data_IF_388879148231
#
_entry.id   IF_388879148231
#
_cell.length_a   1.000
_cell.length_b   1.000
_cell.length_c   1.000
_cell.angle_alpha   90.00
_cell.angle_beta   90.00
_cell.angle_gamma   90.00
#
_symmetry.space_group_name_H-M   'P 1'
#
loop_
_entity.id
_entity.type
_entity.pdbx_description
1 polymer ?
#
# COMPACT_ATOMS: atom_id res chain seq x y z
N UNK A 1 15.74 21.72 39.24
CA UNK A 1 15.38 21.48 37.89
C UNK A 1 15.54 20.88 36.21
N UNK A 2 16.07 20.38 36.43
CA UNK A 2 16.70 19.66 34.73
C UNK A 2 16.64 17.67 34.71
N UNK A 3 15.45 17.41 35.16
CA UNK A 3 15.01 16.03 35.56
C UNK A 3 13.75 15.76 35.02
N UNK A 4 13.17 16.80 34.28
CA UNK A 4 11.94 16.50 33.41
C UNK A 4 12.13 15.84 32.11
N UNK A 5 11.67 14.63 31.80
CA UNK A 5 11.75 13.91 30.75
C UNK A 5 10.99 14.59 29.50
N UNK A 6 11.93 15.02 28.41
CA UNK A 6 11.66 15.98 27.69
C UNK A 6 10.57 15.90 26.53
N UNK A 7 9.73 14.27 26.60
CA UNK A 7 8.79 13.86 25.97
C UNK A 7 7.95 13.01 26.91
N UNK A 8 6.39 13.54 27.13
CA UNK A 8 5.81 12.21 27.61
C UNK A 8 4.72 12.07 27.02
N UNK A 9 3.81 11.45 27.55
CA UNK A 9 2.71 10.44 27.20
C UNK A 9 1.72 11.60 26.99
N UNK A 10 1.82 12.53 28.14
CA UNK A 10 1.12 14.08 28.55
C UNK A 10 1.10 14.80 27.84
N UNK A 11 2.23 14.81 27.06
CA UNK A 11 2.59 16.10 25.80
C UNK A 11 2.46 15.35 24.66
N UNK A 12 1.94 14.70 24.43
CA UNK A 12 1.31 13.90 23.13
C UNK A 12 -0.05 13.83 23.40
N UNK A 13 -0.50 13.51 24.19
CA UNK A 13 -1.77 13.43 24.48
C UNK A 13 -2.59 15.27 24.29
N UNK A 14 -1.98 15.95 24.93
CA UNK A 14 -2.11 17.57 25.12
C UNK A 14 -2.07 17.71 23.86
N UNK A 15 -0.51 17.77 22.50
CA UNK A 15 -0.92 17.97 21.32
C UNK A 15 -2.04 17.49 20.66
N UNK A 16 -2.43 15.56 21.08
CA UNK A 16 -3.32 15.29 20.12
C UNK A 16 -4.58 16.22 20.44
N UNK A 17 -4.92 16.86 21.59
CA UNK A 17 -6.37 17.07 21.92
C UNK A 17 -6.43 18.44 21.21
N UNK A 18 -5.12 19.69 21.41
CA UNK A 18 -4.90 20.64 21.28
C UNK A 18 -5.29 20.87 19.46
N UNK A 19 -4.57 19.78 18.61
CA UNK A 19 -5.05 20.01 17.24
C UNK A 19 -6.43 19.36 16.80
N UNK A 20 -7.09 18.64 17.51
CA UNK A 20 -8.37 18.12 17.46
C UNK A 20 -9.31 19.18 17.68
N UNK A 21 -9.37 20.36 18.71
CA UNK A 21 -10.06 21.37 18.92
C UNK A 21 -10.07 22.50 17.99
N UNK A 22 -8.66 22.57 16.95
CA UNK A 22 -8.18 23.45 16.57
C UNK A 22 -8.93 23.17 14.69
N UNK A 23 -8.21 21.73 14.52
CA UNK A 23 -8.80 20.89 13.05
C UNK A 23 -8.91 19.40 13.17
N UNK A 24 -10.24 19.53 13.69
CA UNK A 24 -11.30 17.96 13.41
C UNK A 24 -10.82 17.44 12.50
N UNK A 25 -10.79 18.24 11.22
CA UNK A 25 -10.99 17.68 9.80
C UNK A 25 -9.23 16.95 9.47
N UNK A 26 -8.12 17.41 10.23
CA UNK A 26 -7.02 16.32 9.94
C UNK A 26 -7.40 15.12 10.42
N UNK A 27 -8.30 14.57 11.13
CA UNK A 27 -8.10 13.10 11.77
C UNK A 27 -8.53 12.40 10.46
N UNK A 28 -8.87 12.29 9.52
CA UNK A 28 -9.61 11.78 7.95
C UNK A 28 -8.05 12.05 7.53
N UNK A 29 -7.43 13.01 7.52
CA UNK A 29 -6.21 13.05 6.89
C UNK A 29 -4.72 11.84 7.13
N UNK A 30 -4.44 10.95 5.92
CA UNK A 30 -3.84 9.69 6.04
C UNK A 30 -2.40 10.15 6.32
N UNK A 31 -1.75 11.67 6.12
CA UNK A 31 -1.08 11.84 6.60
C UNK A 31 -0.76 11.97 8.17
N UNK A 32 -2.02 12.63 8.81
CA UNK A 32 -1.88 12.33 10.39
C UNK A 32 -1.84 11.17 10.62
N UNK A 33 -2.77 10.03 10.16
CA UNK A 33 -2.83 8.87 11.04
C UNK A 33 -1.49 8.05 11.04
N UNK A 34 -0.88 8.66 9.69
CA UNK A 34 0.61 7.92 9.83
C UNK A 34 1.59 8.31 11.28
N UNK A 35 1.72 9.98 11.39
CA UNK A 35 2.75 10.68 12.14
C UNK A 35 2.32 9.97 13.35
N UNK A 36 0.83 10.08 13.78
CA UNK A 36 0.57 10.17 14.76
C UNK A 36 1.12 8.97 15.72
N UNK A 37 0.73 7.37 14.64
CA UNK A 37 0.81 6.58 14.98
C UNK A 37 2.29 6.23 15.13
N UNK A 38 3.52 6.82 14.59
CA UNK A 38 4.63 6.61 14.96
C UNK A 38 5.20 7.74 15.82
N UNK A 39 4.67 8.62 16.13
CA UNK A 39 5.21 9.45 17.48
C UNK A 39 4.44 8.87 18.69
N UNK A 40 3.15 8.18 18.33
CA UNK A 40 2.69 6.79 19.83
C UNK A 40 3.62 6.09 20.09
N UNK A 41 3.80 4.67 18.89
CA UNK A 41 4.92 3.75 18.68
C UNK A 41 6.14 4.13 19.55
N UNK A 42 6.56 5.25 19.36
CA UNK A 42 8.20 5.71 19.62
C UNK A 42 8.06 6.33 20.92
N UNK A 43 7.14 7.07 21.14
CA UNK A 43 7.22 7.61 23.09
C UNK A 43 6.61 6.48 23.60
N UNK A 44 6.13 5.67 23.44
CA UNK A 44 5.63 4.26 24.55
C UNK A 44 6.90 3.09 24.42
N UNK A 45 7.52 3.18 23.01
CA UNK A 45 8.90 2.09 23.07
C UNK A 45 10.12 2.82 23.96
N UNK A 46 10.00 4.03 24.09
CA UNK A 46 11.21 4.93 24.74
C UNK A 46 10.74 5.35 26.32
N UNK A 47 10.06 5.62 26.39
CA UNK A 47 9.66 5.50 28.05
C UNK A 47 9.61 4.60 28.69
N UNK A 48 9.15 2.89 27.76
CA UNK A 48 9.44 1.74 28.38
C UNK A 48 10.75 1.20 28.24
N UNK A 49 11.87 1.28 27.51
CA UNK A 49 13.17 1.49 27.81
C UNK A 49 14.32 1.89 27.88
N UNK A 50 13.36 3.51 28.58
CA UNK A 50 14.33 4.41 29.28
C UNK A 50 15.13 3.90 30.92
N UNK A 51 14.93 2.96 31.63
CA UNK A 51 15.61 2.65 32.94
C UNK A 51 16.88 1.80 32.29
N UNK A 52 16.61 0.88 31.14
CA UNK A 52 17.63 0.42 30.55
C UNK A 52 19.05 1.30 29.51
N UNK A 53 17.99 2.00 28.56
CA UNK A 53 18.95 2.57 27.75
C UNK A 53 19.99 3.87 29.22
N UNK A 54 19.69 4.23 29.62
CA UNK A 54 19.89 5.31 30.29
C UNK A 54 20.94 4.48 31.42
N UNK A 55 20.87 3.36 31.34
CA UNK A 55 22.36 2.52 32.32
C UNK A 55 23.37 2.13 31.60
N UNK A 56 22.84 1.82 29.81
CA UNK A 56 23.57 1.42 28.88
C UNK A 56 24.99 2.41 28.71
N UNK A 57 23.87 3.99 28.59
CA UNK A 57 24.76 5.02 28.33
C UNK A 57 25.67 5.30 29.59
N UNK A 58 25.36 5.33 30.73
CA UNK A 58 26.00 5.82 31.68
C UNK A 58 27.58 5.10 31.64
N UNK A 59 27.71 3.75 31.11
CA UNK A 59 28.99 3.16 31.15
C UNK A 59 29.79 2.62 29.96
N UNK A 60 29.28 3.72 28.85
CA UNK A 60 29.66 3.65 27.18
C UNK A 60 30.79 4.52 27.20
N UNK A 61 32.03 3.95 26.70
CA UNK A 61 32.69 4.23 25.47
C UNK A 61 32.74 4.86 24.90
N UNK A 62 33.32 5.89 24.22
CA UNK A 62 33.35 6.58 22.81
C UNK A 62 32.67 5.52 21.60
N UNK A 63 33.35 4.27 21.32
CA UNK A 63 32.77 3.01 20.46
C UNK A 63 31.08 2.93 21.00
N UNK A 64 31.13 2.68 22.12
CA UNK A 64 29.95 2.01 23.05
C UNK A 64 28.40 2.80 22.71
N UNK A 65 28.78 4.30 22.93
CA UNK A 65 27.93 5.40 22.12
C UNK A 65 27.82 5.22 20.85
N UNK A 66 28.26 5.42 20.01
CA UNK A 66 28.24 5.31 18.57
C UNK A 66 27.55 3.95 18.23
N UNK A 67 27.80 3.01 18.50
CA UNK A 67 26.76 2.02 18.59
C UNK A 67 25.40 1.93 19.26
N UNK A 68 25.52 2.83 19.92
CA UNK A 68 23.98 3.31 21.09
C UNK A 68 23.82 3.61 19.83
N UNK A 69 24.11 4.77 19.33
CA UNK A 69 23.27 5.92 18.58
C UNK A 69 22.84 4.97 17.33
N UNK A 70 23.49 4.35 16.62
CA UNK A 70 23.10 3.59 15.36
C UNK A 70 22.11 2.37 16.01
N UNK A 71 21.94 1.86 16.81
CA UNK A 71 21.02 1.03 16.90
C UNK A 71 19.76 1.48 17.33
N UNK A 72 19.84 2.88 18.24
CA UNK A 72 18.84 3.44 18.01
C UNK A 72 18.02 3.88 17.29
N UNK A 73 19.05 4.01 16.08
CA UNK A 73 18.28 4.81 14.62
C UNK A 73 17.78 3.48 14.04
N UNK A 74 18.31 2.65 13.89
CA UNK A 74 17.95 1.26 13.68
C UNK A 74 16.52 0.92 14.23
N UNK A 75 16.23 1.01 15.53
CA UNK A 75 15.14 0.75 16.45
C UNK A 75 14.21 1.64 15.72
N UNK A 76 14.25 2.78 15.64
CA UNK A 76 13.46 4.10 15.69
C UNK A 76 12.83 3.70 14.32
N UNK A 77 13.62 3.35 13.20
CA UNK A 77 12.88 3.10 12.05
C UNK A 77 12.11 1.78 11.97
N UNK A 78 12.60 1.12 12.54
CA UNK A 78 11.80 -0.21 12.44
C UNK A 78 10.38 -0.31 13.10
N UNK A 79 10.86 0.66 14.50
CA UNK A 79 9.10 0.71 15.19
C UNK A 79 8.22 2.20 14.04
N UNK A 80 8.97 3.04 14.03
CA UNK A 80 8.25 3.70 13.09
C UNK A 80 7.75 2.83 11.65
N UNK A 81 8.89 2.22 10.88
CA UNK A 81 7.92 1.33 9.82
C UNK A 81 6.84 0.35 10.16
N UNK A 82 6.54 -0.18 11.41
CA UNK A 82 5.72 -1.42 11.55
C UNK A 82 4.54 -0.43 12.42
N UNK A 83 4.49 0.72 13.03
CA UNK A 83 3.58 1.96 13.19
C UNK A 83 2.69 2.15 12.48
N UNK A 84 3.32 2.50 10.87
CA UNK A 84 2.90 2.65 9.58
C UNK A 84 2.16 2.25 8.44
N UNK A 85 2.97 0.91 9.14
CA UNK A 85 2.49 0.02 8.02
C UNK A 85 1.00 -0.06 7.36
N UNK A 86 0.49 -0.41 8.28
CA UNK A 86 -1.17 -0.43 8.35
C UNK A 86 -1.79 0.45 7.69
N UNK A 87 -1.09 1.57 7.65
CA UNK A 87 -1.71 2.95 6.80
C UNK A 87 -1.21 2.40 5.17
N UNK A 88 -0.06 2.72 4.95
CA UNK A 88 1.25 2.24 3.94
C UNK A 88 0.18 1.12 2.86
N UNK A 89 -0.17 0.54 3.92
CA UNK A 89 -0.61 -1.10 2.88
C UNK A 89 -2.39 -0.58 2.81
N UNK A 90 -2.89 0.01 3.34
CA UNK A 90 -4.47 0.30 3.15
C UNK A 90 -4.46 1.47 1.85
N UNK A 91 -3.62 2.10 2.48
CA UNK A 91 -3.72 3.70 1.65
C UNK A 91 -3.02 3.62 0.05
N UNK A 92 -1.87 2.96 0.60
CA UNK A 92 -1.03 3.01 -0.97
C UNK A 92 -0.66 1.34 -1.48
N UNK A 93 -1.23 0.92 -0.80
CA UNK A 93 -0.86 -0.73 -1.38
C UNK A 93 0.77 -1.16 -1.54
N UNK A 94 1.58 -0.43 -0.45
CA UNK A 94 2.66 -0.18 -1.19
C UNK A 94 3.72 -0.51 0.71
N UNK A 95 4.92 -0.98 0.58
CA UNK A 95 5.29 -0.87 1.69
C UNK A 95 7.34 -0.68 1.40
N UNK A 96 7.92 0.35 1.81
CA UNK A 96 9.47 0.50 1.52
C UNK A 96 10.48 -0.91 1.95
N UNK A 97 10.76 -1.80 0.98
CA UNK A 97 11.38 -2.56 1.77
C UNK A 97 12.92 -2.49 2.34
N UNK A 98 13.33 -1.39 1.60
CA UNK A 98 14.79 -0.33 2.20
C UNK A 98 14.78 0.65 2.80
N UNK A 99 13.65 1.22 3.50
CA UNK A 99 13.21 2.13 4.62
C UNK A 99 14.68 1.79 5.30
N UNK A 100 14.92 0.91 6.15
CA UNK A 100 15.50 0.96 7.06
C UNK A 100 16.75 1.29 6.73
N UNK A 101 17.68 0.73 5.36
CA UNK A 101 18.81 1.57 4.88
C UNK A 101 18.73 2.85 4.29
N UNK A 102 18.03 3.35 3.94
CA UNK A 102 17.52 4.65 3.66
C UNK A 102 17.53 5.51 4.91
N UNK A 103 16.75 5.05 5.76
CA UNK A 103 16.96 5.94 7.08
C UNK A 103 18.25 5.97 7.95
N UNK A 104 18.91 4.62 7.77
CA UNK A 104 19.79 4.48 8.71
C UNK A 104 21.63 5.12 7.78
N UNK A 105 21.41 5.50 6.85
CA UNK A 105 22.16 6.83 6.05
C UNK A 105 21.79 7.74 5.87
N UNK A 106 20.59 8.64 5.80
CA UNK A 106 19.96 9.63 5.99
C UNK A 106 20.13 10.24 7.03
N UNK A 107 19.72 9.76 8.18
CA UNK A 107 19.65 10.30 9.75
C UNK A 107 20.51 10.86 9.70
N UNK A 108 21.76 10.18 9.83
CA UNK A 108 23.44 11.50 10.42
C UNK A 108 23.03 12.39 9.78
N UNK A 109 22.95 12.48 8.53
CA UNK A 109 23.33 13.61 7.44
C UNK A 109 22.03 14.73 7.85
N UNK A 110 20.69 13.87 8.08
CA UNK A 110 20.18 15.29 8.74
C UNK A 110 20.42 15.58 10.08
N UNK A 111 20.98 14.90 11.14
CA UNK A 111 20.82 15.25 12.68
C UNK A 111 22.47 16.37 12.44
N UNK A 112 23.61 15.83 11.79
CA UNK A 112 24.71 16.32 12.00
C UNK A 112 24.82 17.67 10.97
N UNK A 113 24.26 17.71 9.91
CA UNK A 113 24.26 18.75 9.13
C UNK A 113 23.15 19.79 8.64
N UNK A 114 21.97 18.82 8.18
CA UNK A 114 21.20 19.51 8.15
C UNK A 114 19.93 20.35 8.83
N UNK A 115 20.16 19.54 10.22
CA UNK A 115 19.06 20.55 11.35
C UNK A 115 20.03 21.80 11.53
N UNK A 116 21.47 21.12 12.05
CA UNK A 116 22.48 22.63 12.57
C UNK A 116 22.26 23.53 11.57
N UNK A 117 22.37 23.28 10.15
CA UNK A 117 22.64 24.22 9.43
C UNK A 117 21.26 25.27 9.31
N UNK A 118 19.84 24.65 9.10
CA UNK A 118 18.46 25.41 9.19
C UNK A 118 18.67 26.12 10.69
N UNK A 119 19.07 25.66 12.03
CA UNK A 119 18.88 26.65 13.18
C UNK A 119 19.69 27.53 12.63
N UNK A 120 21.23 27.67 12.69
CA UNK A 120 22.05 28.50 12.08
C UNK A 120 21.44 29.74 10.89
N UNK A 121 20.80 28.94 10.03
CA UNK A 121 20.27 29.77 9.16
C UNK A 121 18.93 30.49 9.91
N UNK A 122 18.31 30.19 10.47
CA UNK A 122 17.53 31.31 11.17
C UNK A 122 17.93 32.70 12.16
N UNK A 123 18.98 32.07 13.09
CA UNK A 123 20.28 32.61 13.66
C UNK A 123 21.16 34.06 12.80
N UNK A 124 21.35 33.60 11.42
CA UNK A 124 22.03 34.32 10.82
C UNK A 124 21.07 35.13 10.36
N UNK A 125 19.56 34.90 9.50
CA UNK A 125 18.83 36.01 9.16
C UNK A 125 18.53 37.28 9.38
N UNK A 126 18.76 37.70 10.37
CA UNK A 126 18.86 38.91 10.88
C UNK A 126 20.06 39.53 10.50
N UNK A 127 20.89 39.23 10.24
CA UNK A 127 22.13 39.67 10.21
C UNK A 127 22.23 39.68 8.46
N UNK A 128 21.52 38.66 7.96
CA UNK A 128 21.50 39.08 6.31
C UNK A 128 22.79 38.09 5.94
N UNK A 129 23.15 37.26 6.50
CA UNK A 129 24.40 36.06 6.59
C UNK A 129 23.77 34.61 6.19
N UNK A 130 22.47 34.54 6.18
CA UNK A 130 21.68 32.88 6.33
C UNK A 130 22.13 31.83 4.83
N UNK A 131 23.22 32.74 3.61
CA UNK A 131 23.57 32.01 2.64
C UNK A 131 24.79 30.94 3.51
N UNK A 132 25.28 31.61 4.56
CA UNK A 132 26.20 30.64 4.74
C UNK A 132 26.09 29.30 5.07
N UNK A 133 25.04 29.25 6.35
CA UNK A 133 24.12 28.24 6.57
C UNK A 133 23.60 27.60 5.27
N UNK A 134 22.99 28.21 4.74
CA UNK A 134 21.95 27.74 3.15
C UNK A 134 22.70 26.80 2.67
N UNK A 135 24.41 26.81 2.61
CA UNK A 135 25.33 26.23 2.01
C UNK A 135 25.33 25.06 2.20
N UNK A 136 26.21 24.60 3.40
CA UNK A 136 25.95 23.25 4.00
C UNK A 136 24.24 22.50 4.15
N UNK A 137 23.19 22.98 4.17
CA UNK A 137 22.19 22.88 4.20
C UNK A 137 21.55 22.07 2.63
N UNK A 138 22.35 22.63 1.89
CA UNK A 138 21.55 22.63 0.75
C UNK A 138 22.33 20.91 0.28
N UNK A 139 23.66 21.24 0.46
CA UNK A 139 24.68 19.90 0.19
C UNK A 139 24.31 18.67 0.53
N UNK A 140 23.63 19.07 2.05
CA UNK A 140 23.11 17.73 3.14
C UNK A 140 21.81 17.29 2.76
N UNK A 141 20.65 18.44 1.66
CA UNK A 141 19.65 17.72 1.33
C UNK A 141 19.68 16.94 0.14
N UNK A 142 20.61 17.54 -0.56
CA UNK A 142 20.96 17.10 -2.16
C UNK A 142 21.81 15.45 -1.79
N UNK A 143 22.64 15.13 -1.03
CA UNK A 143 23.12 14.27 -0.42
C UNK A 143 22.06 12.96 0.20
N UNK A 144 21.13 13.57 0.77
CA UNK A 144 19.74 12.96 1.32
C UNK A 144 18.85 12.51 0.11
N UNK A 145 18.94 13.02 -0.62
CA UNK A 145 18.12 12.98 -2.41
C UNK A 145 18.95 11.72 -2.79
N UNK A 146 19.86 12.39 -3.07
CA UNK A 146 20.89 10.91 -3.88
C UNK A 146 20.91 9.62 -3.32
N UNK A 147 21.24 9.79 -1.91
CA UNK A 147 20.76 8.52 -1.02
C UNK A 147 19.31 7.79 -1.43
N UNK A 148 18.33 8.67 -1.49
CA UNK A 148 16.91 8.22 -1.80
C UNK A 148 16.83 7.09 -3.12
N UNK A 149 17.14 8.24 -3.93
CA UNK A 149 17.38 7.62 -5.08
C UNK A 149 18.02 6.47 -5.85
N UNK A 150 19.28 6.52 -4.99
CA UNK A 150 19.99 5.02 -5.12
C UNK A 150 19.40 4.16 -4.73
N UNK A 151 18.55 4.04 -3.26
CA UNK A 151 17.36 3.25 -2.71
C UNK A 151 16.58 3.18 -3.64
N UNK A 152 15.94 3.75 -4.05
CA UNK A 152 14.67 3.50 -5.10
C UNK A 152 15.17 2.74 -6.47
N UNK A 153 16.40 3.16 -7.06
CA UNK A 153 17.18 2.07 -7.94
C UNK A 153 17.42 0.88 -7.66
N UNK A 154 17.20 0.24 -6.48
CA UNK A 154 17.50 -1.57 -6.14
C UNK A 154 16.50 -2.07 -6.45
N UNK A 155 16.75 -3.53 -6.96
CA UNK A 155 15.45 -4.37 -7.62
C UNK A 155 14.67 -4.53 -5.98
N UNK A 156 13.56 -4.55 -6.25
CA UNK A 156 12.49 -4.95 -5.54
C UNK A 156 12.21 -3.19 -4.18
N UNK A 157 12.33 -2.37 -5.10
CA UNK A 157 12.64 -1.26 -3.67
C UNK A 157 11.25 -1.14 -2.75
N UNK A 158 10.33 -1.16 -3.68
CA UNK A 158 9.02 -1.54 -2.80
C UNK A 158 8.32 -2.97 -2.69
N UNK A 159 7.53 -3.31 -1.52
CA UNK A 159 7.04 -4.50 -1.63
C UNK A 159 5.67 -4.08 -1.55
N UNK A 160 4.76 -4.56 -2.54
CA UNK A 160 3.40 -4.11 -2.85
C UNK A 160 2.52 -5.16 -2.81
N UNK A 161 1.62 -5.04 -2.14
CA UNK A 161 0.38 -5.56 -1.65
C UNK A 161 -0.98 -5.85 -2.05
N UNK A 162 -1.61 -6.26 -3.02
CA UNK A 162 -3.00 -6.30 -2.79
C UNK A 162 -3.70 -5.35 -1.88
N UNK A 163 -5.09 -4.72 -2.39
CA UNK A 163 -5.65 -4.10 -1.31
C UNK A 163 -5.86 -4.84 -0.28
N UNK A 164 -5.23 -4.36 0.98
CA UNK A 164 -5.78 -4.88 1.89
C UNK A 164 -7.18 -4.94 2.89
N UNK A 165 -7.90 -5.67 3.17
CA UNK A 165 -9.24 -5.73 3.33
C UNK A 165 -9.40 -5.27 4.37
N UNK A 166 -10.52 -4.24 4.74
CA UNK A 166 -11.06 -3.38 5.84
C UNK A 166 -11.20 -3.99 7.31
N UNK A 167 -11.17 -5.30 6.90
CA UNK A 167 -11.53 -6.13 8.28
C UNK A 167 -10.09 -6.20 9.23
N UNK A 168 -9.09 -6.48 7.87
CA UNK A 168 -7.36 -6.67 9.00
C UNK A 168 -7.01 -5.30 9.23
N UNK A 169 -7.28 -4.25 8.51
CA UNK A 169 -6.84 -3.26 8.56
C UNK A 169 -7.70 -2.32 9.89
N UNK A 170 -8.95 -2.66 10.41
CA UNK A 170 -9.49 -2.73 11.45
C UNK A 170 -8.83 -3.65 12.67
N UNK A 171 -8.60 -4.94 12.66
CA UNK A 171 -7.39 -5.78 13.35
C UNK A 171 -6.63 -5.27 13.84
N UNK A 172 -5.53 -4.84 12.84
CA UNK A 172 -4.30 -4.62 12.86
C UNK A 172 -4.56 -2.94 13.92
N UNK A 173 -5.25 -2.04 13.30
CA UNK A 173 -5.54 -0.91 14.28
C UNK A 173 -6.12 -1.17 15.78
N UNK A 174 -6.93 -2.03 16.13
CA UNK A 174 -7.25 -2.31 17.12
C UNK A 174 -6.00 -3.10 18.02
N UNK A 175 -4.97 -4.33 17.73
CA UNK A 175 -4.11 -4.51 17.90
C UNK A 175 -2.83 -3.44 18.20
N UNK A 176 -2.81 -2.31 17.65
CA UNK A 176 -1.37 -1.75 18.09
C UNK A 176 -2.53 -0.73 19.43
N UNK A 177 -3.63 -0.40 19.04
CA UNK A 177 -4.25 0.43 20.01
C UNK A 177 -4.15 -0.62 21.57
N UNK A 178 -4.21 -1.72 21.06
CA UNK A 178 -4.46 -2.36 22.59
C UNK A 178 -3.21 -2.47 23.34
N UNK A 179 -2.26 -3.22 22.27
CA UNK A 179 -0.56 -2.58 22.56
C UNK A 179 -0.22 -1.64 23.54
N UNK A 180 -1.00 -0.73 23.09
CA UNK A 180 -0.72 0.89 23.47
C UNK A 180 -1.56 0.82 25.15
N UNK A 181 -2.80 0.79 25.01
CA UNK A 181 -3.85 0.88 26.27
C UNK A 181 -3.48 -0.33 27.25
N UNK A 182 -3.06 -1.50 27.02
CA UNK A 182 -2.75 -2.39 28.08
C UNK A 182 -1.39 -2.36 28.62
N UNK A 183 -1.48 -2.70 30.52
CA UNK A 183 -0.37 -2.53 30.79
C UNK A 183 -0.08 -3.99 31.72
N UNK A 184 1.40 -4.42 31.70
CA UNK A 184 1.83 -5.55 31.92
C UNK A 184 1.63 -7.13 31.10
N UNK A 185 1.29 -8.12 31.74
CA UNK A 185 1.47 -9.52 30.24
C UNK A 185 -0.14 -8.83 29.87
N UNK A 186 -1.11 -8.37 29.85
CA UNK A 186 -1.85 -8.32 29.20
C UNK A 186 -1.77 -7.76 27.64
N UNK A 187 -0.38 -6.71 27.75
CA UNK A 187 -0.07 -6.21 26.45
C UNK A 187 0.35 -7.42 25.67
N UNK A 188 0.53 -8.88 25.67
CA UNK A 188 0.90 -9.49 24.98
C UNK A 188 -0.31 -10.34 24.33
N UNK A 189 -1.15 -10.12 24.65
CA UNK A 189 -2.70 -10.38 23.94
C UNK A 189 -2.57 -9.15 22.63
N UNK A 190 -2.05 -8.21 22.59
CA UNK A 190 -1.76 -7.37 20.94
C UNK A 190 -1.21 -8.39 19.99
N UNK A 191 -0.20 -9.56 20.31
CA UNK A 191 0.96 -10.05 19.76
C UNK A 191 0.01 -10.73 18.40
N UNK A 192 -1.07 -12.12 19.23
CA UNK A 192 -1.83 -12.93 18.26
C UNK A 192 -3.09 -12.24 17.62
N UNK A 193 -3.09 -10.75 17.48
CA UNK A 193 -4.00 -10.02 16.85
C UNK A 193 -3.27 -9.40 15.65
N UNK A 194 -1.89 -9.20 16.33
CA UNK A 194 -1.14 -8.32 15.27
C UNK A 194 -0.69 -9.68 14.11
N UNK A 195 -0.47 -10.71 14.48
CA UNK A 195 -0.11 -11.92 13.83
C UNK A 195 -1.26 -12.03 12.75
N UNK A 196 -2.49 -12.38 13.16
CA UNK A 196 -3.61 -12.97 12.75
C UNK A 196 -4.18 -11.40 12.00
N UNK A 197 -3.80 -10.56 11.62
CA UNK A 197 -4.30 -9.71 10.83
C UNK A 197 -3.08 -9.67 9.92
N UNK A 198 -1.67 -9.81 9.95
CA UNK A 198 -1.24 -10.05 9.12
C UNK A 198 -1.44 -11.25 8.03
N UNK A 199 -1.66 -12.46 8.54
CA UNK A 199 -2.03 -13.53 7.78
C UNK A 199 -3.09 -13.14 7.01
N UNK A 200 -3.87 -12.61 7.43
CA UNK A 200 -5.54 -12.14 6.74
C UNK A 200 -4.79 -11.57 5.37
N UNK A 201 -4.06 -10.39 5.77
CA UNK A 201 -3.37 -9.93 4.30
C UNK A 201 -2.78 -10.70 3.55
N UNK A 202 -2.03 -11.35 4.36
CA UNK A 202 -0.72 -12.42 3.04
C UNK A 202 -1.85 -13.28 2.44
N UNK A 203 -3.25 -13.94 3.16
CA UNK A 203 -3.92 -14.62 2.76
C UNK A 203 -4.97 -14.28 1.74
N UNK A 204 -5.42 -12.77 1.66
CA UNK A 204 -6.31 -11.79 0.90
C UNK A 204 -5.31 -11.80 -0.51
N UNK A 205 -4.34 -12.23 -1.02
CA UNK A 205 -4.46 -12.04 -2.54
C UNK A 205 -5.22 -11.73 -3.72
N UNK A 206 -5.76 -10.55 -3.81
CA UNK A 206 -6.49 -9.97 -4.65
C UNK A 206 -6.73 -10.33 -5.73
N UNK A 207 -7.65 -10.71 -6.45
CA UNK A 207 -8.51 -10.32 -7.97
C UNK A 207 -7.52 -10.84 -8.98
N UNK A 208 -8.25 -11.75 -9.50
CA UNK A 208 -7.97 -12.93 -10.59
C UNK A 208 -7.94 -12.13 -11.80
N UNK A 209 -8.87 -11.22 -12.00
CA UNK A 209 -9.52 -10.59 -13.25
C UNK A 209 -10.09 -9.00 -13.54
N UNK A 210 -9.36 -8.48 -13.95
CA UNK A 210 -9.83 -6.39 -14.19
C UNK A 210 -10.23 -6.58 -15.56
N UNK A 211 -11.58 -5.81 -15.48
CA UNK A 211 -12.13 -5.72 -16.84
C UNK A 211 -12.08 -3.97 -16.61
N UNK A 212 -11.60 -3.57 -18.32
CA UNK A 212 -12.00 -2.26 -18.05
C UNK A 212 -13.54 -1.30 -18.53
N UNK A 213 -13.69 -0.19 -18.40
CA UNK A 213 -15.03 0.37 -18.42
C UNK A 213 -15.77 0.29 -20.04
N UNK A 214 -14.70 0.30 -20.55
CA UNK A 214 -14.98 -0.13 -21.91
C UNK A 214 -15.49 -1.48 -22.54
N UNK A 215 -14.76 -2.02 -21.61
CA UNK A 215 -14.78 -3.78 -22.32
C UNK A 215 -13.41 -4.49 -23.05
N UNK A 216 -12.83 -3.06 -23.70
CA UNK A 216 -11.67 -3.60 -24.61
C UNK A 216 -10.30 -4.14 -24.07
N UNK A 217 -10.53 -3.52 -22.90
CA UNK A 217 -8.96 -4.18 -22.28
C UNK A 217 -9.90 -5.04 -21.11
N UNK A 218 -8.69 -6.29 -21.05
CA UNK A 218 -8.86 -6.80 -19.79
C UNK A 218 -7.61 -7.69 -19.10
N UNK A 219 -7.68 -7.81 -17.77
CA UNK A 219 -6.16 -8.00 -17.16
C UNK A 219 -6.28 -9.22 -16.17
N UNK A 220 -5.42 -10.35 -16.56
CA UNK A 220 -5.49 -11.01 -15.56
C UNK A 220 -4.16 -11.14 -14.71
N UNK A 221 -4.54 -11.35 -13.32
CA UNK A 221 -3.36 -11.12 -12.60
C UNK A 221 -2.93 -12.24 -11.62
N UNK A 222 -1.72 -12.62 -12.02
CA UNK A 222 -0.84 -13.88 -11.64
C UNK A 222 0.10 -13.96 -10.36
N UNK A 223 -0.39 -12.99 -9.33
CA UNK A 223 0.29 -12.50 -8.26
C UNK A 223 1.43 -11.08 -8.20
N UNK A 224 2.24 -11.35 -9.85
CA UNK A 224 3.85 -10.87 -9.93
C UNK A 224 3.24 -10.39 -11.75
N UNK A 225 2.71 -11.15 -12.38
CA UNK A 225 2.59 -10.84 -13.94
C UNK A 225 1.30 -9.98 -14.34
N UNK A 226 1.19 -9.55 -15.01
CA UNK A 226 -0.32 -8.78 -15.56
C UNK A 226 -0.12 -9.37 -16.83
N UNK A 227 -1.13 -10.34 -17.22
CA UNK A 227 -1.45 -10.73 -18.92
C UNK A 227 -2.45 -9.70 -18.82
N UNK A 228 -2.47 -8.61 -20.28
CA UNK A 228 -3.58 -8.51 -20.83
C UNK A 228 -3.90 -8.69 -22.24
N UNK A 229 -5.61 -8.37 -22.47
CA UNK A 229 -5.46 -8.74 -23.77
C UNK A 229 -4.94 -7.26 -25.10
N UNK A 230 -4.29 -6.58 -25.00
CA UNK A 230 -3.77 -5.43 -25.59
C UNK A 230 -2.91 -4.19 -25.36
N UNK A 231 -1.76 -4.62 -25.51
CA UNK A 231 -0.42 -3.27 -25.09
C UNK A 231 -0.73 -2.13 -25.73
N UNK A 232 -1.74 -1.77 -26.46
CA UNK A 232 -1.58 -0.70 -27.03
C UNK A 232 -3.34 -0.15 -27.19
N UNK A 233 -4.29 -0.78 -26.76
CA UNK A 233 -5.22 -0.46 -25.91
C UNK A 233 -5.65 -0.28 -25.10
N UNK A 234 -5.94 0.93 -24.83
CA UNK A 234 -6.41 2.10 -22.81
C UNK A 234 -5.13 1.75 -22.65
N UNK A 235 -4.40 2.53 -22.96
CA UNK A 235 -2.50 2.50 -22.18
C UNK A 235 -3.00 3.31 -20.79
N UNK A 236 -3.65 4.13 -20.50
CA UNK A 236 -3.93 4.72 -19.38
C UNK A 236 -4.43 4.11 -17.95
N UNK A 237 -5.59 3.34 -19.29
CA UNK A 237 -6.12 2.00 -17.44
C UNK A 237 -5.44 1.46 -17.58
N UNK A 238 -4.55 0.75 -18.65
CA UNK A 238 -3.07 -0.01 -18.02
C UNK A 238 -2.46 0.07 -16.94
N UNK A 239 -2.15 1.51 -17.30
CA UNK A 239 -0.89 2.30 -16.78
C UNK A 239 -1.49 2.29 -15.11
N UNK A 240 -2.35 2.48 -15.02
CA UNK A 240 -3.44 2.84 -13.74
C UNK A 240 -3.73 1.37 -13.07
N UNK A 241 -3.52 0.34 -13.71
CA UNK A 241 -3.76 -1.37 -13.15
C UNK A 241 -2.05 -1.35 -12.92
N UNK A 242 -1.31 -0.97 -13.46
CA UNK A 242 0.24 -1.42 -13.20
C UNK A 242 0.76 -0.37 -12.18
N UNK A 243 0.51 0.41 -11.58
CA UNK A 243 0.72 1.20 -10.58
C UNK A 243 -0.27 0.75 -9.34
N UNK A 244 -1.35 0.24 -9.28
CA UNK A 244 -2.16 -0.39 -8.45
C UNK A 244 -2.02 -1.56 -7.89
N UNK A 245 -1.68 -2.54 -9.15
CA UNK A 245 -0.60 -3.94 -9.18
C UNK A 245 0.87 -3.86 -8.73
N UNK A 246 1.22 -2.58 -8.83
CA UNK A 246 2.68 -2.21 -8.74
C UNK A 246 3.69 -3.20 -9.76
N UNK A 247 2.77 -3.66 -11.13
CA UNK A 247 3.34 -4.49 -12.12
C UNK A 247 4.64 -3.66 -12.70
N UNK A 248 5.73 -4.36 -12.66
CA UNK A 248 7.13 -3.59 -13.59
C UNK A 248 6.58 -4.24 -15.23
N UNK A 249 6.70 -2.75 -16.14
CA UNK A 249 6.62 -2.83 -17.30
C UNK A 249 7.35 -4.44 -18.35
N UNK A 250 8.59 -5.23 -17.70
CA UNK A 250 8.56 -6.29 -18.05
C UNK A 250 7.95 -7.32 -18.11
N UNK A 251 7.51 -7.35 -16.68
CA UNK A 251 6.20 -8.34 -16.50
C UNK A 251 4.68 -8.07 -16.39
N UNK A 252 4.93 -7.03 -17.94
CA UNK A 252 3.23 -7.54 -18.19
C UNK A 252 3.67 -8.08 -19.77
N UNK A 253 2.78 -8.90 -19.65
CA UNK A 253 2.63 -10.05 -21.06
C UNK A 253 1.42 -9.58 -21.66
N UNK A 254 0.98 -9.46 -23.23
CA UNK A 254 0.10 -9.78 -24.03
C UNK A 254 -0.68 -11.44 -24.36
N UNK A 255 -1.91 -11.16 -24.03
CA UNK A 255 -2.55 -12.60 -24.49
C UNK A 255 -1.81 -13.19 -25.45
N UNK A 256 -1.46 -14.50 -25.75
CA UNK A 256 -1.70 -15.43 -26.92
C UNK A 256 -2.45 -15.06 -28.24
N UNK A 257 -2.01 -15.06 -29.16
CA UNK A 257 -2.82 -14.90 -30.53
C UNK A 257 -3.74 -16.28 -30.53
N UNK A 258 -2.82 -17.56 -30.38
CA UNK A 258 -3.51 -18.74 -30.56
C UNK A 258 -2.67 -19.20 -29.58
N UNK A 259 -3.17 -20.18 -28.64
CA UNK A 259 -3.12 -21.56 -27.60
C UNK A 259 -3.07 -20.50 -26.64
N UNK A 260 -2.24 -21.30 -25.77
CA UNK A 260 -2.21 -21.35 -24.18
C UNK A 260 -0.99 -20.80 -23.57
N UNK A 261 -1.11 -19.93 -22.62
CA UNK A 261 0.20 -19.49 -22.03
C UNK A 261 -0.43 -18.86 -20.51
N UNK A 262 0.16 -19.96 -19.70
CA UNK A 262 -0.34 -20.29 -18.11
C UNK A 262 -1.62 -20.18 -18.51
N UNK A 263 -2.62 -19.45 -17.68
CA UNK A 263 -4.15 -19.74 -17.13
C UNK A 263 -5.09 -19.29 -18.05
N UNK A 264 -4.00 -18.28 -19.59
CA UNK A 264 -5.61 -18.38 -20.69
C UNK A 264 -5.02 -19.11 -21.44
N UNK A 265 -6.20 -19.51 -22.42
CA UNK A 265 -6.05 -19.98 -23.22
C UNK A 265 -7.15 -19.32 -24.77
N UNK A 266 -6.07 -18.68 -26.01
CA UNK A 266 -6.95 -17.87 -26.63
C UNK A 266 -7.18 -18.73 -28.06
N UNK A 267 -7.91 -18.50 -29.01
CA UNK A 267 -8.39 -18.91 -30.24
C UNK A 267 -8.70 -17.62 -30.87
N UNK A 268 -9.07 -17.93 -32.23
CA UNK A 268 -9.53 -16.04 -33.12
C UNK A 268 -10.53 -15.30 -32.75
N UNK A 269 -11.86 -16.56 -32.01
CA UNK A 269 -12.67 -16.09 -31.39
C UNK A 269 -12.85 -15.44 -30.01
N UNK A 270 -12.71 -16.21 -29.21
CA UNK A 270 -12.59 -15.74 -27.77
C UNK A 270 -10.95 -16.09 -26.78
N UNK A 271 -11.30 -15.50 -26.19
CA UNK A 271 -9.72 -16.07 -24.96
C UNK A 271 -10.72 -16.31 -23.59
N UNK A 272 -10.01 -17.93 -23.28
CA UNK A 272 -10.88 -18.66 -22.02
C UNK A 272 -9.52 -18.32 -20.77
N UNK A 273 -10.09 -17.81 -19.92
CA UNK A 273 -9.51 -17.32 -18.48
C UNK A 273 -9.28 -18.68 -17.49
N UNK A 274 -8.40 -19.65 -17.25
CA UNK A 274 -8.92 -20.52 -16.25
C UNK A 274 -8.55 -19.85 -14.54
N UNK A 275 -9.74 -19.60 -13.86
CA UNK A 275 -9.35 -19.44 -12.33
C UNK A 275 -8.89 -20.82 -11.75
N UNK A 276 -8.94 -20.52 -10.67
CA UNK A 276 -7.98 -21.39 -9.19
C UNK A 276 -8.88 -22.35 -8.74
N UNK A 277 -10.44 -22.12 -8.96
CA UNK A 277 -11.35 -23.07 -8.85
C UNK A 277 -12.00 -23.97 -9.88
N UNK A 278 -11.60 -23.50 -10.83
CA UNK A 278 -11.90 -24.30 -12.26
C UNK A 278 -12.65 -23.69 -13.07
N UNK A 279 -13.31 -22.76 -12.25
CA UNK A 279 -14.27 -21.76 -13.58
C UNK A 279 -13.90 -21.61 -14.29
N UNK A 280 -13.98 -20.99 -15.60
CA UNK A 280 -13.76 -20.09 -17.17
C UNK A 280 -14.57 -18.76 -16.99
N UNK A 281 -13.77 -17.53 -17.13
CA UNK A 281 -14.54 -16.29 -17.96
C UNK A 281 -13.81 -16.62 -19.04
N UNK A 282 -14.70 -16.34 -20.32
CA UNK A 282 -14.38 -16.25 -21.78
C UNK A 282 -14.54 -14.83 -21.96
N UNK A 283 -13.05 -14.02 -22.77
CA UNK A 283 -13.39 -12.63 -23.27
C UNK A 283 -13.66 -12.93 -25.05
N UNK A 284 -14.48 -12.94 -25.44
CA UNK A 284 -15.05 -12.74 -26.80
C UNK A 284 -14.15 -11.31 -27.67
N UNK A 285 -13.23 -11.58 -28.55
CA UNK A 285 -12.63 -10.77 -29.12
C UNK A 285 -13.97 -10.25 -30.74
N UNK A 286 -14.57 -11.41 -30.96
CA UNK A 286 -15.77 -11.56 -32.65
C UNK A 286 -17.11 -12.03 -31.71
N UNK A 287 -18.02 -11.30 -32.40
CA UNK A 287 -19.35 -11.99 -32.11
C UNK A 287 -19.84 -13.11 -32.45
N UNK A 288 -19.14 -13.67 -33.49
CA UNK A 288 -19.48 -15.34 -33.96
C UNK A 288 -18.93 -16.59 -32.66
N UNK A 289 -18.27 -15.89 -31.69
CA UNK A 289 -17.53 -17.05 -30.49
C UNK A 289 -18.57 -17.12 -30.27
N UNK A 290 -19.59 -16.22 -29.62
CA UNK A 290 -20.84 -16.23 -28.05
C UNK A 290 -21.70 -17.43 -28.29
N UNK A 291 -21.99 -18.10 -29.59
CA UNK A 291 -22.45 -19.19 -29.52
C UNK A 291 -22.09 -20.04 -28.87
N UNK A 292 -20.74 -20.04 -29.43
CA UNK A 292 -19.86 -21.37 -28.71
C UNK A 292 -19.29 -21.38 -27.12
N UNK A 293 -18.94 -20.35 -27.10
CA UNK A 293 -18.88 -20.38 -25.45
C UNK A 293 -20.02 -20.17 -24.57
N UNK A 294 -21.10 -19.94 -25.35
CA UNK A 294 -22.62 -19.84 -24.10
C UNK A 294 -22.97 -21.70 -24.38
N UNK A 295 -22.46 -22.40 -25.11
CA UNK A 295 -22.87 -23.48 -24.81
C UNK A 295 -21.59 -24.17 -24.06
N UNK A 296 -20.79 -23.72 -24.10
CA UNK A 296 -20.09 -24.54 -22.75
C UNK A 296 -20.20 -24.24 -21.47
N UNK A 297 -20.00 -25.73 -20.76
CA UNK A 297 -21.02 -25.53 -19.07
C UNK A 297 -20.06 -24.87 -18.77
N UNK A 298 -18.62 -25.02 -18.54
CA UNK A 298 -17.47 -24.65 -18.31
C UNK A 298 -17.28 -23.31 -17.49
N UNK A 299 -17.59 -22.45 -18.43
CA UNK A 299 -17.40 -20.98 -18.91
C UNK A 299 -18.71 -19.87 -18.32
N UNK A 300 -18.39 -19.39 -17.27
CA UNK A 300 -19.31 -18.59 -16.10
C UNK A 300 -20.23 -17.51 -15.97
N UNK A 301 -18.83 -16.42 -17.02
CA UNK A 301 -18.61 -15.49 -17.33
C UNK A 301 -18.19 -15.19 -18.65
N UNK A 302 -18.95 -13.87 -19.14
CA UNK A 302 -18.91 -13.82 -20.79
C UNK A 302 -18.73 -12.63 -20.62
N UNK A 303 -17.46 -11.97 -20.91
CA UNK A 303 -17.13 -10.49 -21.41
C UNK A 303 -16.81 -10.11 -22.19
N UNK A 304 -17.23 -8.78 -23.34
CA UNK A 304 -17.62 -8.73 -24.13
C UNK A 304 -17.19 -7.04 -24.27
N UNK A 305 -16.14 -6.60 -25.57
CA UNK A 305 -16.17 -5.65 -25.57
C UNK A 305 -17.57 -4.18 -26.35
N UNK A 306 -18.34 -5.54 -26.40
CA UNK A 306 -19.57 -5.17 -27.71
C UNK A 306 -20.82 -5.10 -26.82
N UNK A 307 -21.92 -4.42 -27.41
CA UNK A 307 -23.15 -4.23 -26.47
C UNK A 307 -23.84 -6.11 -26.75
N UNK A 308 -23.97 -6.65 -25.56
CA UNK A 308 -24.99 -7.96 -25.46
C UNK A 308 -25.88 -7.41 -24.87
N UNK A 309 -26.82 -8.41 -25.02
CA UNK A 309 -28.23 -8.15 -24.13
C UNK A 309 -28.01 -9.67 -23.28
N UNK A 310 -28.50 -9.79 -22.14
CA UNK A 310 -28.79 -10.58 -21.24
C UNK A 310 -29.05 -12.07 -22.09
N UNK A 311 -30.80 -11.76 -22.44
CA UNK A 311 -31.14 -12.46 -23.69
C UNK A 311 -30.43 -13.61 -24.94
N UNK A 312 -29.04 -12.88 -24.74
CA UNK A 312 -28.43 -13.99 -25.92
C UNK A 312 -27.27 -15.10 -24.86
N UNK A 313 -27.48 -15.24 -24.13
CA UNK A 313 -27.15 -16.14 -23.28
C UNK A 313 -27.81 -15.85 -21.87
N UNK A 314 -29.01 -16.81 -21.57
CA UNK A 314 -29.46 -16.56 -20.42
C UNK A 314 -29.04 -17.07 -19.23
N UNK A 315 -28.60 -18.06 -19.85
CA UNK A 315 -27.62 -19.15 -18.20
C UNK A 315 -26.68 -18.54 -17.68
N UNK A 316 -25.56 -17.63 -18.39
CA UNK A 316 -24.54 -17.19 -18.05
C UNK A 316 -24.48 -15.91 -17.89
N UNK A 317 -23.79 -15.16 -16.04
CA UNK A 317 -23.19 -13.91 -16.18
C UNK A 317 -22.33 -12.89 -17.34
N UNK A 318 -23.16 -12.16 -18.62
CA UNK A 318 -22.95 -11.45 -18.96
C UNK A 318 -22.73 -9.92 -18.51
N UNK A 319 -21.34 -9.79 -18.91
CA UNK A 319 -20.21 -8.80 -18.65
C UNK A 319 -20.21 -7.69 -20.03
N UNK A 320 -21.02 -6.83 -20.86
CA UNK A 320 -21.05 -6.66 -21.97
C UNK A 320 -21.10 -5.06 -21.76
N UNK A 321 -21.09 -4.33 -23.08
CA UNK A 321 -20.76 -2.99 -23.20
C UNK A 321 -22.02 -1.90 -22.16
N UNK A 322 -23.28 -2.60 -21.82
CA UNK A 322 -24.57 -1.92 -21.07
C UNK A 322 -24.08 -2.08 -19.33
N UNK A 323 -23.85 -3.31 -18.86
CA UNK A 323 -23.05 -3.51 -17.51
C UNK A 323 -22.05 -2.74 -17.38
N UNK A 324 -20.79 -2.98 -18.11
CA UNK A 324 -20.02 -1.35 -17.80
C UNK A 324 -19.91 -0.28 -17.91
N UNK A 325 -20.87 0.17 -19.04
CA UNK A 325 -21.34 1.19 -18.91
C UNK A 325 -22.01 2.14 -17.66
N UNK A 326 -22.64 1.15 -16.72
CA UNK A 326 -23.82 1.38 -15.49
C UNK A 326 -22.70 1.22 -14.40
N UNK A 327 -21.88 0.39 -14.33
CA UNK A 327 -21.00 0.00 -13.31
C UNK A 327 -19.42 0.18 -13.44
N UNK A 328 -19.10 1.12 -14.48
CA UNK A 328 -17.87 1.23 -14.90
C UNK A 328 -16.78 0.11 -15.07
N UNK A 329 -16.01 -0.10 -14.20
CA UNK A 329 -14.85 -1.03 -14.49
C UNK A 329 -15.17 -2.06 -13.81
N UNK A 330 -14.95 -2.79 -13.84
CA UNK A 330 -15.35 -4.65 -13.18
C UNK A 330 -14.48 -5.43 -12.56
N UNK A 331 -14.26 -5.55 -11.19
CA UNK A 331 -13.22 -6.57 -11.06
C UNK A 331 -13.60 -8.21 -10.51
N UNK A 332 -13.65 -9.44 -11.11
CA UNK A 332 -13.92 -10.59 -10.63
C UNK A 332 -12.77 -10.79 -9.32
N UNK A 333 -13.58 -10.91 -8.36
CA UNK A 333 -12.75 -11.65 -7.25
C UNK A 333 -12.71 -12.58 -6.73
N UNK A 334 -12.12 -13.86 -6.22
CA UNK A 334 -12.39 -15.15 -6.14
C UNK A 334 -12.18 -15.10 -4.07
N UNK A 335 -13.22 -15.21 -3.74
CA UNK A 335 -13.25 -15.12 -1.71
C UNK A 335 -14.00 -16.66 -1.38
N UNK A 336 -13.77 -17.01 -0.71
CA UNK A 336 -14.38 -18.46 0.33
C UNK A 336 -15.27 -18.83 -1.03
N UNK A 337 -14.44 -19.49 -1.78
CA UNK A 337 -14.94 -20.28 -3.03
C UNK A 337 -16.32 -19.99 -3.52
N UNK A 338 -16.27 -18.85 -3.54
CA UNK A 338 -17.60 -18.12 -4.47
C UNK A 338 -17.05 -16.60 -5.50
N UNK A 339 -17.06 -17.13 -6.11
CA UNK A 339 -17.02 -15.57 -7.76
C UNK A 339 -17.93 -14.49 -7.26
N UNK A 340 -17.22 -13.53 -6.71
CA UNK A 340 -18.00 -12.31 -6.38
C UNK A 340 -17.17 -10.98 -7.49
N UNK A 341 -18.30 -10.57 -8.14
CA UNK A 341 -18.27 -9.53 -9.55
C UNK A 341 -18.75 -8.46 -8.37
N UNK A 342 -17.15 -7.76 -8.16
CA UNK A 342 -17.05 -6.31 -7.98
C UNK A 342 -17.05 -5.27 -8.81
N UNK A 343 -18.25 -3.74 -8.37
CA UNK A 343 -18.47 -3.08 -9.87
C UNK A 343 -17.87 -1.77 -9.42
N UNK A 344 -17.05 -0.89 -10.18
CA UNK A 344 -16.60 0.18 -9.37
C UNK A 344 -17.33 1.06 -8.95
N UNK A 345 -18.67 1.32 -9.95
CA UNK A 345 -19.90 1.96 -9.95
C UNK A 345 -20.54 1.14 -8.97
N UNK A 346 -21.10 1.37 -7.58
CA UNK A 346 -22.18 0.87 -6.85
C UNK A 346 -23.48 1.39 -6.97
N UNK A 347 -24.56 1.61 -7.86
CA UNK A 347 -25.75 2.29 -7.81
C UNK A 347 -26.66 2.27 -6.74
N UNK A 348 -26.40 0.87 -5.93
CA UNK A 348 -27.03 0.68 -4.44
C UNK A 348 -26.72 1.57 -3.44
N UNK A 349 -25.66 1.80 -3.82
CA UNK A 349 -25.13 3.08 -2.71
C UNK A 349 -25.95 4.63 -2.88
N UNK A 350 -26.59 4.97 -2.31
CA UNK A 350 -27.33 6.51 -2.49
C UNK A 350 -26.42 7.20 -2.13
N UNK A 351 -25.28 7.71 -3.09
CA UNK A 351 -24.70 8.66 -2.97
C UNK A 351 -25.56 10.35 -2.66
N UNK A 352 -25.32 10.68 -1.38
CA UNK A 352 -26.15 11.92 -1.07
C UNK A 352 -26.36 13.10 -1.81
N UNK A 353 -25.74 12.97 -2.38
CA UNK A 353 -25.29 14.68 -3.76
C UNK A 353 -24.85 14.12 -5.02
N UNK A 354 -25.93 12.92 -5.54
CA UNK A 354 -25.98 12.73 -6.80
C UNK A 354 -27.94 13.20 -7.18
#
# INVERSE_FOLDING_TARGET
MADRSPVSLRLVSFAALVLLIWKPENLTSVSFQMSFSAVLALVLFYEALRPKITRWYSHAGFIRKAMLYFGGVCATTIIATIATAPFALYHFNALAKYGLIANVLAMPILSFVVMPAAVLTFLLAPLKLEWLALAPMSWGTELIIDIANKVASLPDATYSMSQMPFSAFLIFITSLFLLFALRGYLRLVSIPLFVFSALLVISHQGSQILVSPTGKLIGVHDGNTLLVSSKVKERFTRNQWMEHLNVNDTNVRSFPTIGCEGPVCCDKAACNVKLSNGSRVSYLKEKYGLTEDCANPEIDYVIAPFGLRQQSCPDKTLVGYWQLKEGGSHSITFENEKEILNKAVDKDSKRPWQ
#
